data_IF_644020112650
#
_entry.id   IF_644020112650
#
_cell.length_a   1.000
_cell.length_b   1.000
_cell.length_c   1.000
_cell.angle_alpha   90.00
_cell.angle_beta   90.00
_cell.angle_gamma   90.00
#
_symmetry.space_group_name_H-M   'P 1'
#
loop_
_entity.id
_entity.type
_entity.pdbx_description
1 polymer ?
#
# COMPACT_ATOMS: atom_id res chain seq x y z
N UNK A 1 15.35 -30.02 -20.40
CA UNK A 1 16.16 -30.46 -19.40
C UNK A 1 15.42 -30.85 -18.18
N UNK A 2 15.54 -32.16 -17.70
CA UNK A 2 14.42 -32.54 -16.73
C UNK A 2 14.44 -31.36 -15.25
N UNK A 3 13.53 -31.01 -14.91
CA UNK A 3 14.13 -30.00 -14.14
C UNK A 3 14.18 -31.13 -12.22
N UNK A 4 14.04 -32.37 -12.14
CA UNK A 4 15.03 -32.87 -11.27
C UNK A 4 16.13 -33.13 -11.37
N UNK A 5 16.41 -33.17 -12.12
CA UNK A 5 18.39 -33.47 -12.48
C UNK A 5 18.86 -32.19 -12.46
N UNK A 6 18.04 -31.06 -12.63
CA UNK A 6 18.65 -29.92 -12.45
C UNK A 6 18.79 -29.93 -10.45
N UNK A 7 17.47 -30.03 -10.07
CA UNK A 7 17.34 -29.80 -8.72
C UNK A 7 17.96 -31.01 -7.82
N UNK A 8 18.87 -31.62 -8.61
CA UNK A 8 19.47 -32.85 -8.14
C UNK A 8 21.24 -32.23 -7.88
N UNK A 9 21.59 -31.24 -8.68
CA UNK A 9 22.34 -30.43 -8.68
C UNK A 9 22.67 -29.58 -7.41
N UNK A 10 21.47 -28.87 -7.40
CA UNK A 10 21.28 -28.07 -6.32
C UNK A 10 21.71 -29.04 -4.71
N UNK A 11 20.43 -29.94 -4.69
CA UNK A 11 21.15 -30.44 -3.25
C UNK A 11 22.32 -30.86 -2.94
N UNK A 12 23.20 -31.36 -4.39
CA UNK A 12 24.87 -31.94 -4.00
C UNK A 12 25.37 -30.58 -3.82
N UNK A 13 25.05 -29.15 -4.29
CA UNK A 13 25.81 -28.25 -3.30
C UNK A 13 25.63 -28.12 -1.69
N UNK A 14 24.85 -28.93 -0.81
CA UNK A 14 24.89 -28.56 0.29
C UNK A 14 24.75 -27.39 0.68
N UNK A 15 24.22 -26.81 0.32
CA UNK A 15 24.03 -25.29 1.16
C UNK A 15 23.18 -24.94 1.77
N UNK A 16 23.49 -24.26 3.10
CA UNK A 16 23.09 -24.08 4.15
C UNK A 16 21.53 -23.37 4.47
N UNK A 17 20.55 -23.96 4.67
CA UNK A 17 19.52 -23.90 4.72
C UNK A 17 19.21 -22.76 5.72
N UNK A 18 17.99 -21.82 4.82
CA UNK A 18 17.81 -19.87 4.74
C UNK A 18 18.85 -18.99 4.31
N UNK A 19 20.17 -19.34 3.85
CA UNK A 19 21.23 -19.13 2.99
C UNK A 19 21.13 -18.51 1.36
N UNK A 20 20.42 -19.46 0.94
CA UNK A 20 19.89 -19.17 -0.64
C UNK A 20 18.64 -19.74 -0.83
N UNK A 21 17.76 -18.96 -1.87
CA UNK A 21 16.57 -19.53 -2.68
C UNK A 21 16.57 -19.99 -4.48
N UNK A 22 15.78 -20.93 -4.66
CA UNK A 22 15.45 -21.25 -6.07
C UNK A 22 14.51 -19.91 -6.45
N UNK A 23 15.21 -19.28 -7.62
CA UNK A 23 14.71 -18.26 -7.84
C UNK A 23 14.15 -18.43 -9.88
N UNK A 24 13.60 -17.48 -10.59
CA UNK A 24 13.47 -17.37 -12.07
C UNK A 24 12.89 -18.85 -12.58
N UNK A 25 13.03 -18.89 -13.70
CA UNK A 25 12.85 -20.25 -14.41
C UNK A 25 12.48 -21.22 -13.64
N UNK A 26 13.34 -21.43 -12.79
CA UNK A 26 13.57 -22.85 -12.05
C UNK A 26 11.91 -22.92 -11.57
N UNK A 27 11.47 -21.77 -10.64
CA UNK A 27 10.20 -21.71 -10.10
C UNK A 27 8.86 -21.90 -10.94
N UNK A 28 8.65 -21.72 -12.02
CA UNK A 28 8.10 -21.53 -13.35
C UNK A 28 7.94 -23.62 -13.27
N UNK A 29 9.17 -23.99 -13.57
CA UNK A 29 9.53 -25.27 -14.50
C UNK A 29 9.53 -26.83 -13.13
N UNK A 30 9.31 -26.31 -11.67
CA UNK A 30 8.62 -27.00 -10.46
C UNK A 30 7.28 -27.46 -10.97
N UNK A 31 6.54 -26.35 -11.07
CA UNK A 31 5.09 -26.41 -11.42
C UNK A 31 4.68 -26.79 -12.59
N UNK A 32 5.46 -27.24 -13.68
CA UNK A 32 4.82 -27.91 -14.72
C UNK A 32 4.39 -26.76 -15.94
N UNK A 33 5.22 -25.04 -15.48
CA UNK A 33 4.67 -24.34 -16.20
C UNK A 33 5.38 -23.84 -17.56
N UNK A 34 6.73 -24.38 -17.42
CA UNK A 34 7.11 -24.36 -18.53
C UNK A 34 9.09 -24.69 -18.35
N UNK A 35 9.48 -25.33 -19.47
CA UNK A 35 10.85 -26.00 -18.97
C UNK A 35 12.09 -25.01 -18.79
N UNK A 36 12.96 -25.04 -17.71
CA UNK A 36 14.21 -24.06 -17.07
C UNK A 36 15.56 -25.00 -17.91
N UNK A 37 16.20 -23.81 -18.75
CA UNK A 37 17.64 -24.60 -18.82
C UNK A 37 19.09 -24.99 -17.67
N UNK A 38 17.83 -24.08 -16.76
CA UNK A 38 19.40 -24.06 -15.80
C UNK A 38 18.28 -23.84 -14.27
N UNK A 39 19.13 -23.70 -13.29
CA UNK A 39 19.14 -23.17 -12.10
C UNK A 39 19.97 -21.73 -11.59
N UNK A 40 18.68 -21.03 -11.29
CA UNK A 40 19.29 -19.69 -10.62
C UNK A 40 18.79 -19.69 -9.07
N UNK A 41 20.19 -19.69 -8.25
CA UNK A 41 20.03 -19.52 -6.73
C UNK A 41 20.70 -17.57 -6.26
N UNK A 42 19.32 -17.21 -5.94
CA UNK A 42 19.92 -16.13 -4.85
C UNK A 42 20.67 -16.62 -3.32
N UNK A 43 21.66 -15.69 -3.00
CA UNK A 43 21.95 -16.35 -1.58
C UNK A 43 22.33 -15.15 -0.75
N UNK A 44 22.33 -15.84 0.24
CA UNK A 44 22.69 -14.24 1.06
C UNK A 44 24.00 -13.77 1.51
N UNK A 45 24.56 -12.57 1.96
CA UNK A 45 25.78 -11.91 0.93
C UNK A 45 26.84 -13.12 1.89
N UNK A 46 26.76 -13.25 3.49
CA UNK A 46 27.34 -13.71 4.06
C UNK A 46 27.57 -15.09 3.35
N UNK A 47 26.76 -16.14 2.85
CA UNK A 47 26.73 -17.18 1.57
C UNK A 47 27.49 -16.82 0.70
N UNK A 48 27.48 -15.96 -0.26
CA UNK A 48 28.38 -15.72 -0.96
C UNK A 48 29.30 -15.28 -0.92
N UNK A 49 29.98 -14.16 0.42
CA UNK A 49 31.17 -14.48 0.17
C UNK A 49 32.15 -15.67 0.47
N UNK A 50 31.53 -16.33 1.43
CA UNK A 50 31.99 -17.77 1.43
C UNK A 50 32.45 -18.90 0.43
N UNK A 51 31.46 -18.62 -0.91
CA UNK A 51 31.81 -19.42 -2.64
C UNK A 51 32.82 -18.36 -2.85
N UNK A 52 32.94 -17.47 -2.62
CA UNK A 52 34.12 -16.03 -3.54
C UNK A 52 35.67 -17.04 -2.73
N UNK A 53 35.76 -17.80 -1.67
CA UNK A 53 36.91 -18.07 -1.46
C UNK A 53 37.58 -19.27 -2.50
N UNK A 54 36.19 -20.31 -3.22
CA UNK A 54 36.58 -21.37 -3.27
C UNK A 54 36.38 -21.13 -5.07
N UNK A 55 35.71 -20.25 -5.46
CA UNK A 55 34.66 -20.11 -7.01
C UNK A 55 35.24 -18.56 -7.25
N UNK A 56 35.41 -18.61 -8.98
CA UNK A 56 35.67 -17.55 -9.39
C UNK A 56 34.48 -16.71 -10.63
N UNK A 57 33.82 -15.68 -10.10
CA UNK A 57 32.32 -15.71 -10.92
C UNK A 57 33.18 -15.13 -11.92
N UNK A 58 32.04 -15.51 -13.38
CA UNK A 58 32.29 -15.25 -14.71
C UNK A 58 32.02 -14.01 -14.78
N UNK A 59 32.61 -13.41 -16.19
CA UNK A 59 32.24 -12.10 -16.72
C UNK A 59 30.69 -11.19 -16.50
N UNK A 60 29.63 -12.02 -16.26
CA UNK A 60 28.28 -12.03 -15.85
C UNK A 60 28.18 -11.72 -14.24
N UNK A 61 28.86 -11.61 -13.43
CA UNK A 61 29.15 -11.98 -12.00
C UNK A 61 28.59 -13.00 -11.46
N UNK A 62 28.57 -14.61 -12.10
CA UNK A 62 27.41 -15.55 -10.85
C UNK A 62 28.62 -16.11 -11.18
N UNK A 63 28.82 -17.08 -10.06
CA UNK A 63 29.51 -18.29 -9.66
C UNK A 63 28.33 -19.58 -10.79
N UNK A 64 29.46 -20.00 -11.35
CA UNK A 64 28.99 -20.89 -12.31
C UNK A 64 29.28 -23.21 -11.96
N UNK A 65 27.85 -23.49 -10.90
CA UNK A 65 28.46 -24.73 -10.80
C UNK A 65 27.77 -25.58 -11.21
N UNK A 66 27.84 -26.04 -12.97
CA UNK A 66 27.49 -26.67 -13.85
C UNK A 66 26.28 -26.61 -14.36
N UNK A 67 24.92 -26.59 -14.57
CA UNK A 67 23.79 -26.08 -14.60
C UNK A 67 23.34 -25.12 -13.53
N UNK A 68 23.53 -24.81 -12.09
CA UNK A 68 23.83 -23.77 -11.24
C UNK A 68 24.35 -22.45 -11.37
N UNK A 69 23.58 -21.40 -11.93
CA UNK A 69 24.05 -19.95 -11.35
C UNK A 69 23.80 -19.39 -10.12
N UNK A 70 25.00 -18.69 -9.51
CA UNK A 70 24.23 -18.43 -8.04
C UNK A 70 25.03 -17.15 -8.11
N UNK A 71 24.29 -15.99 -7.30
CA UNK A 71 24.67 -15.19 -7.14
C UNK A 71 24.00 -14.22 -5.50
N UNK A 72 24.45 -12.99 -5.38
CA UNK A 72 23.98 -12.15 -4.30
C UNK A 72 23.23 -10.71 -4.98
N UNK A 73 22.87 -10.85 -6.05
CA UNK A 73 22.44 -9.55 -6.91
C UNK A 73 21.58 -10.31 -7.86
N UNK A 74 20.57 -9.33 -8.33
CA UNK A 74 20.29 -9.34 -9.69
C UNK A 74 19.91 -7.92 -10.55
N UNK A 75 19.52 -8.39 -11.78
CA UNK A 75 19.81 -7.45 -12.85
C UNK A 75 18.97 -6.60 -12.78
N UNK A 76 17.98 -6.69 -11.83
CA UNK A 76 16.70 -5.96 -11.62
C UNK A 76 15.84 -5.42 -10.16
N UNK A 77 16.06 -4.21 -10.23
CA UNK A 77 15.89 -4.31 -8.32
C UNK A 77 14.47 -4.64 -7.92
N UNK A 78 14.61 -5.49 -7.11
CA UNK A 78 13.49 -6.36 -6.71
C UNK A 78 12.31 -5.59 -5.32
N UNK A 79 10.96 -6.00 -4.98
CA UNK A 79 10.28 -5.57 -4.14
C UNK A 79 11.18 -5.42 -2.93
N UNK A 80 11.46 -6.41 -2.21
CA UNK A 80 12.46 -6.91 -1.35
C UNK A 80 14.23 -7.05 -1.55
N UNK A 81 14.29 -7.07 -0.59
CA UNK A 81 16.04 -7.78 -0.49
C UNK A 81 16.03 -8.85 -0.43
N UNK A 82 17.20 -9.60 -0.95
CA UNK A 82 17.30 -10.76 -1.33
C UNK A 82 17.00 -11.94 0.42
N UNK A 83 17.75 -11.07 1.41
CA UNK A 83 17.29 -11.66 2.74
C UNK A 83 16.41 -12.04 2.94
N UNK A 84 15.14 -10.93 2.51
CA UNK A 84 13.86 -11.11 2.81
C UNK A 84 12.87 -11.94 1.60
N UNK A 85 13.83 -12.20 0.86
CA UNK A 85 13.15 -13.07 -0.22
C UNK A 85 12.97 -14.39 -0.35
N UNK A 86 14.47 -14.76 0.37
CA UNK A 86 14.87 -15.56 0.96
C UNK A 86 14.37 -15.95 2.52
N UNK A 87 13.53 -15.43 3.13
CA UNK A 87 12.61 -15.78 4.27
C UNK A 87 11.23 -15.67 4.13
N UNK A 88 11.27 -15.43 2.55
CA UNK A 88 9.84 -15.61 2.14
C UNK A 88 9.17 -16.66 1.23
N UNK A 89 10.27 -18.00 1.43
CA UNK A 89 10.42 -18.93 0.37
C UNK A 89 8.81 -20.09 0.68
N UNK A 90 9.04 -20.42 -0.48
CA UNK A 90 8.11 -21.72 0.06
C UNK A 90 9.00 -23.29 -0.73
N UNK A 91 9.10 -23.89 0.68
CA UNK A 91 9.73 -25.36 0.39
C UNK A 91 8.77 -26.64 -0.73
N UNK A 92 9.33 -26.98 -1.27
CA UNK A 92 9.04 -27.69 -2.82
C UNK A 92 10.26 -28.50 -3.01
N UNK A 93 9.63 -30.16 -2.40
CA UNK A 93 10.70 -31.43 -2.77
C UNK A 93 12.34 -30.69 -1.92
N UNK A 94 11.89 -30.39 -0.47
CA UNK A 94 12.91 -29.78 0.22
C UNK A 94 13.96 -28.40 0.26
N UNK A 95 13.34 -28.18 -1.22
CA UNK A 95 14.20 -26.75 -1.64
C UNK A 95 13.35 -25.74 -1.50
N UNK A 96 14.24 -24.67 -1.13
CA UNK A 96 13.64 -23.03 -1.03
C UNK A 96 13.28 -22.56 -2.45
N UNK A 97 11.50 -22.26 -2.45
CA UNK A 97 11.66 -21.26 -3.99
C UNK A 97 10.69 -20.65 -3.60
N UNK A 98 11.55 -19.13 -4.31
CA UNK A 98 10.88 -18.34 -4.26
C UNK A 98 9.26 -18.29 -4.51
N UNK A 99 8.06 -17.23 -3.95
CA UNK A 99 6.98 -17.21 -4.81
C UNK A 99 6.84 -16.88 -5.88
N UNK A 100 5.98 -17.29 -6.53
CA UNK A 100 5.43 -16.87 -7.85
C UNK A 100 5.36 -15.37 -8.16
N UNK A 101 4.72 -14.84 -7.01
CA UNK A 101 4.30 -13.70 -7.58
C UNK A 101 5.56 -12.26 -7.19
N UNK A 102 6.58 -13.04 -6.62
CA UNK A 102 7.67 -12.39 -6.81
C UNK A 102 8.29 -12.05 -7.72
N UNK A 103 8.47 -13.67 -8.17
CA UNK A 103 8.75 -14.20 -9.50
C UNK A 103 8.55 -13.22 -10.95
N UNK A 104 7.43 -12.86 -10.96
CA UNK A 104 6.28 -12.27 -11.46
C UNK A 104 6.64 -10.77 -11.38
N UNK A 105 6.68 -10.45 -10.53
CA UNK A 105 6.82 -8.46 -10.25
C UNK A 105 8.83 -8.35 -10.47
N UNK A 106 9.54 -9.37 -10.85
CA UNK A 106 10.69 -9.37 -11.01
C UNK A 106 10.90 -9.15 -12.40
N UNK A 107 9.86 -9.97 -13.35
CA UNK A 107 9.93 -10.35 -14.53
C UNK A 107 9.23 -9.33 -15.53
N UNK A 108 8.23 -8.40 -14.65
CA UNK A 108 7.87 -7.67 -15.17
C UNK A 108 8.84 -6.14 -15.48
N UNK A 109 9.36 -6.27 -14.77
CA UNK A 109 10.64 -5.20 -14.49
C UNK A 109 11.63 -5.33 -15.57
N UNK A 110 11.87 -6.43 -16.17
CA UNK A 110 12.97 -7.08 -16.97
C UNK A 110 12.42 -6.92 -18.69
N UNK A 111 10.68 -7.18 -18.63
CA UNK A 111 9.86 -6.33 -19.82
C UNK A 111 10.74 -7.12 -21.33
N UNK A 112 11.35 -8.39 -20.97
CA UNK A 112 11.79 -9.38 -21.94
C UNK A 112 10.41 -10.30 -22.68
N UNK A 113 10.32 -10.31 -24.08
CA UNK A 113 8.81 -11.53 -24.26
C UNK A 113 8.90 -12.88 -23.84
N UNK A 114 10.16 -13.85 -23.40
CA UNK A 114 10.24 -14.47 -22.61
C UNK A 114 9.19 -14.17 -21.59
N UNK A 115 9.56 -13.08 -20.81
CA UNK A 115 9.31 -12.49 -19.28
C UNK A 115 7.93 -12.41 -19.30
N UNK A 116 7.09 -11.89 -20.49
CA UNK A 116 5.95 -11.22 -20.55
C UNK A 116 4.83 -12.38 -20.81
N UNK A 117 5.49 -13.66 -21.41
CA UNK A 117 5.06 -15.14 -21.65
C UNK A 117 4.67 -15.80 -20.17
N UNK A 118 5.96 -15.56 -19.25
CA UNK A 118 6.43 -16.30 -18.25
C UNK A 118 5.16 -15.22 -16.92
N UNK A 119 5.14 -14.24 -17.40
CA UNK A 119 4.03 -13.75 -16.23
C UNK A 119 2.88 -13.80 -16.52
N UNK A 120 2.11 -14.11 -18.18
CA UNK A 120 0.28 -14.88 -18.34
C UNK A 120 0.48 -16.21 -17.63
N UNK A 121 2.04 -16.81 -18.14
CA UNK A 121 1.62 -18.65 -17.22
C UNK A 121 1.55 -18.69 -15.55
N UNK A 122 2.37 -17.32 -14.90
CA UNK A 122 1.84 -17.17 -13.48
C UNK A 122 0.80 -16.69 -13.10
N UNK A 123 0.56 -15.68 -13.77
CA UNK A 123 -1.10 -15.10 -13.21
C UNK A 123 -2.07 -16.50 -14.13
N UNK A 124 -1.99 -17.17 -14.55
CA UNK A 124 -3.05 -18.20 -14.84
C UNK A 124 -3.19 -19.29 -13.92
N UNK A 125 -1.65 -19.88 -13.56
CA UNK A 125 -1.62 -20.79 -12.32
C UNK A 125 -2.42 -19.98 -10.93
N UNK A 126 -1.77 -18.95 -10.40
CA UNK A 126 -1.79 -18.45 -9.65
C UNK A 126 -3.73 -18.40 -9.72
N UNK A 127 -4.25 -18.08 -10.47
CA UNK A 127 -5.65 -18.11 -10.59
C UNK A 127 -6.52 -18.90 -10.28
N UNK A 128 -5.67 -19.97 -10.94
CA UNK A 128 -6.73 -21.60 -10.95
C UNK A 128 -6.18 -22.04 -9.71
N UNK A 129 -5.01 -21.69 -8.64
CA UNK A 129 -4.57 -22.37 -7.51
C UNK A 129 -5.54 -21.40 -6.33
N UNK A 130 -6.29 -20.69 -6.39
CA UNK A 130 -7.19 -19.57 -6.19
C UNK A 130 -8.59 -20.34 -5.40
N UNK A 131 -9.27 -20.30 -4.64
CA UNK A 131 -10.52 -20.78 -4.77
C UNK A 131 -11.40 -20.46 -5.81
N UNK A 132 -12.36 -20.74 -6.29
CA UNK A 132 -13.16 -20.54 -7.36
C UNK A 132 -14.04 -19.15 -6.39
N UNK A 133 -13.57 -17.81 -6.96
CA UNK A 133 -14.43 -16.24 -6.17
C UNK A 133 -15.56 -16.31 -7.24
N UNK A 134 -16.05 -17.15 -8.07
CA UNK A 134 -17.17 -16.80 -8.85
C UNK A 134 -18.31 -16.67 -8.30
N UNK A 135 -18.46 -17.47 -6.81
CA UNK A 135 -19.88 -16.99 -5.57
C UNK A 135 -18.95 -16.04 -4.82
N UNK A 136 -18.43 -15.20 -4.70
CA UNK A 136 -17.72 -13.83 -3.87
C UNK A 136 -19.60 -13.21 -3.64
N UNK A 137 -19.83 -12.72 -5.27
CA UNK A 137 -21.19 -12.32 -5.23
C UNK A 137 -22.14 -12.84 -4.02
N UNK A 138 -22.53 -13.93 -4.31
CA UNK A 138 -23.39 -14.70 -3.49
C UNK A 138 -23.51 -14.95 -2.48
N UNK A 139 -22.11 -15.12 -1.91
CA UNK A 139 -21.96 -14.82 -0.61
C UNK A 139 -21.93 -13.82 0.32
N UNK A 140 -21.38 -12.45 -0.67
CA UNK A 140 -22.34 -11.14 -0.08
C UNK A 140 -23.93 -11.35 0.06
N UNK A 141 -24.36 -11.57 -1.10
CA UNK A 141 -26.16 -11.36 -1.07
C UNK A 141 -26.92 -12.67 -0.07
N UNK A 142 -25.95 -13.99 0.10
CA UNK A 142 -27.03 -14.71 1.34
C UNK A 142 -26.27 -13.85 2.86
N UNK A 143 -25.33 -13.12 2.99
CA UNK A 143 -24.88 -12.76 4.02
C UNK A 143 -25.98 -11.32 4.08
N UNK A 144 -26.14 -10.63 2.92
CA UNK A 144 -27.32 -9.54 3.57
C UNK A 144 -28.48 -9.77 3.37
N UNK A 145 -29.14 -11.14 2.92
CA UNK A 145 -30.44 -11.72 3.55
C UNK A 145 -30.64 -12.09 4.31
N UNK A 146 -29.68 -12.57 5.13
CA UNK A 146 -29.66 -12.57 6.94
C UNK A 146 -29.40 -12.06 7.33
N UNK A 147 -28.88 -11.33 7.31
CA UNK A 147 -28.62 -9.73 8.11
C UNK A 147 -30.28 -9.11 7.91
N UNK A 148 -31.48 -8.80 6.60
CA UNK A 148 -32.08 -8.72 6.25
C UNK A 148 -33.47 -9.42 6.96
N UNK A 149 -33.25 -10.63 7.17
CA UNK A 149 -34.03 -11.79 7.67
C UNK A 149 -34.26 -11.26 9.45
N UNK A 150 -33.43 -10.79 9.76
CA UNK A 150 -32.69 -10.97 11.70
C UNK A 150 -33.19 -9.89 11.99
N UNK A 151 -33.18 -8.62 11.04
CA UNK A 151 -32.56 -7.20 12.04
C UNK A 151 -33.47 -6.22 10.93
N UNK A 152 -33.90 -6.47 9.75
CA UNK A 152 -34.98 -6.08 8.88
C UNK A 152 -35.54 -4.70 9.03
N UNK A 153 -36.31 -3.69 9.70
CA UNK A 153 -36.30 -2.66 9.47
C UNK A 153 -35.32 -1.49 10.47
N UNK A 154 -34.25 -2.24 11.47
CA UNK A 154 -33.35 -1.91 11.86
C UNK A 154 -32.06 -1.48 10.90
N UNK A 155 -32.06 -2.18 9.33
CA UNK A 155 -31.21 -1.79 8.72
C UNK A 155 -31.97 -1.66 7.37
N UNK A 156 -31.48 -0.06 7.26
CA UNK A 156 -32.20 0.98 6.54
C UNK A 156 -31.84 0.58 4.63
N UNK A 157 -30.35 0.50 4.89
CA UNK A 157 -29.66 0.36 3.63
C UNK A 157 -28.54 -0.73 3.91
N UNK A 158 -28.39 -0.99 2.86
CA UNK A 158 -26.71 -2.23 2.46
C UNK A 158 -26.58 -1.81 0.70
N UNK A 159 -25.18 -1.54 0.79
CA UNK A 159 -24.40 -1.28 -0.23
C UNK A 159 -23.40 -2.16 -0.46
N UNK A 160 -22.92 -3.35 -1.33
CA UNK A 160 -21.91 -3.93 -1.67
C UNK A 160 -21.14 -3.35 -2.58
N UNK A 161 -19.65 -3.21 -2.39
CA UNK A 161 -18.46 -2.35 -2.55
C UNK A 161 -17.15 -3.12 -2.70
N UNK A 162 -16.20 -2.41 -3.19
CA UNK A 162 -15.05 -2.95 -3.85
C UNK A 162 -14.70 -4.03 -4.34
N UNK A 163 -13.68 -4.96 -4.74
CA UNK A 163 -13.32 -5.29 -5.97
C UNK A 163 -14.20 -6.60 -6.19
N UNK A 164 -15.54 -6.73 -5.22
CA UNK A 164 -16.49 -7.87 -5.62
C UNK A 164 -17.42 -7.25 -6.09
N UNK A 165 -17.84 -6.05 -5.67
CA UNK A 165 -18.60 -5.38 -6.42
C UNK A 165 -18.47 -5.16 -8.17
N UNK A 166 -17.31 -4.93 -8.47
CA UNK A 166 -16.50 -4.73 -9.71
C UNK A 166 -16.27 -5.75 -10.64
N UNK A 167 -16.68 -7.24 -10.15
CA UNK A 167 -15.64 -8.51 -10.60
C UNK A 167 -14.23 -8.20 -10.49
N UNK A 168 -13.60 -8.06 -9.98
CA UNK A 168 -12.40 -7.33 -10.34
C UNK A 168 -11.66 -8.02 -8.37
N UNK A 169 -11.68 -9.57 -7.80
CA UNK A 169 -11.39 -9.53 -7.08
C UNK A 169 -9.95 -10.59 -7.21
N UNK A 170 -9.27 -10.32 -6.31
CA UNK A 170 -8.11 -11.20 -6.35
C UNK A 170 -8.27 -12.28 -5.02
N UNK A 171 -7.61 -13.09 -4.90
CA UNK A 171 -7.16 -14.03 -3.36
C UNK A 171 -7.42 -13.49 -2.25
N UNK A 172 -6.82 -12.09 -2.10
CA UNK A 172 -6.98 -11.80 -0.95
C UNK A 172 -7.80 -10.47 -0.45
N UNK A 173 -8.73 -10.21 -1.74
CA UNK A 173 -9.95 -9.32 -1.42
C UNK A 173 -10.58 -10.36 -0.39
N UNK A 174 -10.96 -8.98 0.57
CA UNK A 174 -12.15 -9.26 1.74
C UNK A 174 -13.52 -8.84 0.81
N UNK A 175 -14.76 -8.89 1.38
CA UNK A 175 -16.17 -8.58 1.11
C UNK A 175 -16.70 -7.22 1.50
N UNK A 176 -16.80 -5.78 0.97
CA UNK A 176 -16.77 -4.96 1.47
C UNK A 176 -18.34 -4.39 1.44
N UNK A 177 -19.08 -4.08 2.61
CA UNK A 177 -20.38 -3.99 2.77
C UNK A 177 -20.31 -2.68 3.70
N UNK A 178 -20.95 -1.99 3.50
CA UNK A 178 -22.08 -0.95 4.11
C UNK A 178 -23.28 -1.16 4.58
N UNK A 179 -23.67 -0.99 5.62
CA UNK A 179 -24.80 -1.28 6.65
C UNK A 179 -25.24 0.07 7.39
N UNK A 180 -26.40 0.36 6.74
CA UNK A 180 -26.48 1.96 7.11
C UNK A 180 -27.76 1.09 8.27
N UNK A 181 -27.62 1.76 9.62
CA UNK A 181 -28.81 1.27 10.49
C UNK A 181 -29.54 2.37 11.29
N UNK A 182 -30.54 2.14 11.73
CA UNK A 182 -31.70 2.91 12.39
C UNK A 182 -31.05 3.44 13.66
N UNK A 183 -30.17 4.17 14.02
CA UNK A 183 -29.57 4.44 15.08
C UNK A 183 -30.79 4.82 16.35
N UNK A 184 -31.72 4.93 16.21
CA UNK A 184 -33.55 4.93 17.09
C UNK A 184 -33.83 3.78 17.77
N UNK A 185 -33.29 2.70 16.64
CA UNK A 185 -34.10 1.65 17.20
C UNK A 185 -33.04 0.53 17.58
N UNK A 186 -31.85 0.51 17.06
CA UNK A 186 -30.45 0.01 17.76
C UNK A 186 -29.51 0.77 17.82
N UNK A 187 -28.44 0.35 18.84
CA UNK A 187 -27.44 1.15 19.57
C UNK A 187 -26.03 0.47 18.54
N UNK A 188 -25.23 0.72 17.65
CA UNK A 188 -23.84 -0.08 17.68
C UNK A 188 -23.35 -1.27 18.35
N UNK A 189 -23.03 -1.18 19.39
CA UNK A 189 -22.90 -2.74 19.82
C UNK A 189 -23.95 -3.45 19.95
N UNK A 190 -24.64 -3.42 20.18
CA UNK A 190 -26.32 -4.30 20.08
C UNK A 190 -26.16 -4.83 18.43
N UNK A 191 -26.02 -4.06 17.51
CA UNK A 191 -25.62 -4.30 15.91
C UNK A 191 -24.42 -5.37 16.12
N UNK A 192 -23.47 -4.73 16.47
CA UNK A 192 -22.47 -5.50 16.13
C UNK A 192 -22.13 -6.90 16.90
N UNK A 193 -23.09 -6.90 17.75
CA UNK A 193 -22.93 -8.25 18.66
C UNK A 193 -23.89 -9.26 17.23
N UNK A 194 -25.21 -8.95 16.76
CA UNK A 194 -26.03 -9.52 15.87
C UNK A 194 -25.29 -9.88 14.74
N UNK A 195 -24.25 -9.06 14.46
CA UNK A 195 -23.33 -9.25 12.74
C UNK A 195 -22.80 -9.93 12.78
N UNK A 196 -22.09 -10.42 14.10
CA UNK A 196 -20.73 -11.17 14.33
C UNK A 196 -21.39 -12.42 14.46
N UNK A 197 -22.67 -12.86 14.87
CA UNK A 197 -23.19 -13.75 15.15
C UNK A 197 -24.31 -14.48 13.89
N UNK A 198 -24.41 -13.47 12.76
CA UNK A 198 -24.46 -13.56 11.31
C UNK A 198 -23.46 -14.14 11.06
N UNK A 199 -21.83 -13.60 11.05
CA UNK A 199 -21.17 -13.85 10.21
C UNK A 199 -20.67 -15.00 10.64
N UNK A 200 -20.95 -15.74 12.14
CA UNK A 200 -19.98 -16.62 12.55
C UNK A 200 -20.85 -18.03 11.92
N UNK A 201 -22.96 -17.35 11.96
CA UNK A 201 -23.40 -18.41 11.30
C UNK A 201 -23.32 -18.81 9.75
N UNK A 202 -23.15 -17.86 9.36
CA UNK A 202 -22.73 -18.09 8.16
C UNK A 202 -21.60 -18.72 7.73
N UNK A 203 -20.70 -18.83 8.38
CA UNK A 203 -19.38 -19.63 8.25
C UNK A 203 -19.05 -19.44 7.39
N UNK A 204 -18.40 -18.47 7.12
CA UNK A 204 -17.38 -17.70 5.25
C UNK A 204 -16.09 -18.07 6.20
N UNK A 205 -15.50 -19.06 5.67
CA UNK A 205 -14.32 -19.24 4.78
C UNK A 205 -14.11 -18.25 4.56
N UNK A 206 -12.46 -17.83 4.37
CA UNK A 206 -12.23 -16.87 3.33
C UNK A 206 -13.24 -17.10 1.63
N UNK A 207 -13.61 -15.68 1.22
CA UNK A 207 -13.16 -14.47 1.75
C UNK A 207 -14.02 -14.18 3.09
N UNK A 208 -13.10 -12.79 3.88
CA UNK A 208 -14.04 -12.43 4.57
C UNK A 208 -15.00 -11.32 4.90
N UNK A 209 -15.81 -11.04 5.21
CA UNK A 209 -16.80 -10.13 5.16
C UNK A 209 -16.77 -9.07 6.25
N UNK A 210 -16.60 -7.74 5.63
CA UNK A 210 -16.07 -6.39 6.53
C UNK A 210 -16.96 -5.34 6.46
N UNK A 211 -18.19 -5.67 7.72
CA UNK A 211 -19.52 -4.59 7.16
C UNK A 211 -18.77 -3.25 7.98
N UNK A 212 -19.08 -2.20 7.15
CA UNK A 212 -18.93 -1.21 7.82
C UNK A 212 -20.08 -0.22 8.35
N UNK A 213 -20.54 -0.39 9.91
CA UNK A 213 -21.84 -0.05 10.34
C UNK A 213 -21.91 1.49 10.32
N UNK A 214 -22.60 1.86 9.18
CA UNK A 214 -23.11 3.28 9.23
C UNK A 214 -24.32 3.91 10.41
N UNK A 215 -24.76 4.73 11.64
CA UNK A 215 -25.91 5.60 12.08
C UNK A 215 -26.57 6.16 10.95
N UNK A 216 -28.16 5.74 10.70
CA UNK A 216 -28.56 6.54 10.14
C UNK A 216 -28.47 8.37 10.15
N UNK A 217 -27.72 8.68 10.90
CA UNK A 217 -28.23 9.74 11.38
C UNK A 217 -26.75 10.24 11.05
N UNK A 218 -25.73 9.93 10.41
CA UNK A 218 -25.02 10.15 9.60
C UNK A 218 -24.68 9.73 8.17
N UNK A 219 -24.78 11.51 7.21
CA UNK A 219 -25.10 11.14 6.08
C UNK A 219 -23.92 10.54 5.62
N UNK A 220 -24.11 9.16 4.42
CA UNK A 220 -22.70 8.70 3.98
C UNK A 220 -22.30 10.02 3.14
N UNK A 221 -22.92 10.42 2.42
CA UNK A 221 -22.00 11.67 1.22
C UNK A 221 -21.08 12.54 2.11
N UNK A 222 -20.78 12.36 3.07
CA UNK A 222 -19.79 12.89 4.19
C UNK A 222 -18.53 12.08 4.48
N UNK A 223 -18.78 10.49 4.27
CA UNK A 223 -17.85 9.47 4.30
C UNK A 223 -16.48 9.17 2.84
N UNK A 224 -15.56 9.98 2.83
CA UNK A 224 -14.70 9.63 2.37
C UNK A 224 -14.75 8.17 1.54
N UNK A 225 -14.54 6.92 2.13
CA UNK A 225 -14.93 5.73 1.86
C UNK A 225 -16.16 5.17 1.33
N UNK A 226 -17.46 5.91 1.33
CA UNK A 226 -18.68 5.72 0.34
C UNK A 226 -17.89 6.54 -0.71
N UNK A 227 -17.27 7.28 -1.01
CA UNK A 227 -17.58 7.92 -2.30
C UNK A 227 -17.07 6.51 -3.33
N UNK A 228 -15.95 5.63 -3.15
CA UNK A 228 -15.97 4.68 -4.09
C UNK A 228 -16.83 3.61 -3.74
N UNK A 229 -17.90 3.40 -2.97
CA UNK A 229 -19.18 2.97 -3.11
C UNK A 229 -20.24 3.34 -3.84
N UNK A 230 -20.17 4.87 -4.00
CA UNK A 230 -21.12 5.67 -4.69
C UNK A 230 -21.15 5.37 -6.49
N UNK A 231 -19.88 5.55 -6.65
CA UNK A 231 -19.48 4.79 -8.33
C UNK A 231 -19.54 3.37 -8.51
N UNK A 232 -19.11 2.57 -7.94
CA UNK A 232 -18.98 1.03 -8.35
C UNK A 232 -19.79 0.20 -7.23
N UNK A 233 -20.49 0.69 -6.52
CA UNK A 233 -21.23 -0.08 -5.43
C UNK A 233 -22.12 -0.23 -5.94
N UNK A 234 -23.16 -1.42 -5.74
CA UNK A 234 -24.31 -2.06 -5.55
C UNK A 234 -25.42 -2.03 -4.15
N UNK A 235 -26.06 -1.22 -4.72
CA UNK A 235 -26.93 -1.57 -3.55
C UNK A 235 -28.16 -2.18 -3.85
N UNK A 236 -28.23 -3.55 -2.67
CA UNK A 236 -28.41 -4.27 -2.67
C UNK A 236 -30.09 -4.15 -1.57
N UNK A 237 -30.34 -3.01 -0.85
CA UNK A 237 -31.39 -2.68 -0.06
C UNK A 237 -31.21 -0.94 0.27
N UNK A 238 -32.25 -0.29 0.30
CA UNK A 238 -32.54 0.94 0.20
C UNK A 238 -33.59 1.58 0.60
N UNK A 239 -34.28 0.97 2.02
CA UNK A 239 -34.99 1.94 2.27
C UNK A 239 -34.89 3.20 2.92
N UNK A 240 -35.88 3.94 2.02
CA UNK A 240 -36.23 5.29 2.26
C UNK A 240 -35.08 6.14 1.26
N UNK A 241 -34.40 5.97 0.53
CA UNK A 241 -33.56 6.36 -0.59
C UNK A 241 -32.49 7.05 -0.19
N UNK A 242 -31.89 6.56 0.83
CA UNK A 242 -30.96 7.00 2.05
C UNK A 242 -29.43 6.62 1.19
N UNK A 243 -28.96 5.58 0.73
CA UNK A 243 -28.07 5.68 -0.34
C UNK A 243 -28.52 6.24 -1.54
N UNK A 244 -29.24 5.85 -2.37
CA UNK A 244 -29.41 6.55 -3.73
C UNK A 244 -29.26 8.16 -3.72
N UNK A 245 -30.10 8.64 -2.42
CA UNK A 245 -29.77 10.21 -2.47
C UNK A 245 -28.82 10.78 -2.09
N UNK A 246 -27.89 9.74 -1.28
CA UNK A 246 -26.36 10.48 -0.96
C UNK A 246 -25.70 10.44 -2.85
N UNK A 247 -25.91 8.92 -2.95
CA UNK A 247 -24.96 8.81 -4.12
C UNK A 247 -25.32 9.58 -5.28
N UNK A 248 -26.65 10.45 -5.29
CA UNK A 248 -27.06 11.64 -6.36
C UNK A 248 -26.65 13.13 -5.55
N UNK A 249 -26.11 13.36 -4.08
CA UNK A 249 -25.43 14.16 -3.66
C UNK A 249 -24.44 14.30 -4.04
N UNK A 250 -23.30 13.43 -3.63
CA UNK A 250 -22.10 13.27 -4.98
C UNK A 250 -21.65 13.30 -6.14
N UNK A 251 -22.63 12.99 -6.95
CA UNK A 251 -22.98 13.10 -8.31
C UNK A 251 -23.08 14.37 -8.97
N UNK A 252 -23.65 15.31 -7.80
CA UNK A 252 -24.49 16.48 -8.33
C UNK A 252 -22.85 17.50 -7.47
N UNK A 253 -22.28 16.84 -6.48
CA UNK A 253 -21.29 17.90 -6.00
C UNK A 253 -19.82 17.65 -7.42
N UNK A 254 -19.32 19.03 -6.75
CA UNK A 254 -17.79 19.21 -7.41
C UNK A 254 -16.81 18.30 -6.84
N UNK A 255 -16.93 16.72 -6.75
CA UNK A 255 -16.01 15.63 -6.09
C UNK A 255 -15.55 15.02 -7.33
N UNK A 256 -13.96 14.91 -7.39
CA UNK A 256 -13.67 14.68 -8.51
C UNK A 256 -12.56 13.28 -7.78
N UNK A 257 -12.08 12.26 -8.48
CA UNK A 257 -11.18 10.86 -7.95
C UNK A 257 -9.72 11.48 -8.88
N UNK A 258 -8.88 11.81 -8.09
CA UNK A 258 -7.73 11.80 -9.12
C UNK A 258 -6.32 11.02 -8.63
N UNK A 259 -5.67 10.45 -9.79
CA UNK A 259 -5.29 9.10 -9.66
C UNK A 259 -3.75 9.90 -9.47
N UNK A 260 -3.23 8.82 -8.81
CA UNK A 260 -1.92 9.67 -7.95
C UNK A 260 -0.63 8.44 -9.30
N UNK A 261 1.07 9.11 -9.21
CA UNK A 261 1.51 8.00 -9.47
C UNK A 261 2.20 6.86 -9.26
N UNK A 262 1.94 6.59 -7.70
CA UNK A 262 2.11 5.12 -7.23
C UNK A 262 0.65 3.96 -8.22
N UNK A 263 0.23 4.87 -8.09
CA UNK A 263 -1.26 3.72 -9.16
C UNK A 263 -2.61 3.85 -8.15
N UNK A 264 -2.23 4.89 -6.87
CA UNK A 264 -3.53 4.86 -5.95
C UNK A 264 -4.18 6.13 -6.39
N UNK A 265 -5.73 6.03 -5.70
CA UNK A 265 -6.29 7.44 -5.84
C UNK A 265 -6.72 7.99 -4.60
N UNK A 266 -7.28 9.58 -4.90
CA UNK A 266 -7.58 10.10 -3.67
C UNK A 266 -9.26 10.75 -4.44
N UNK A 267 -9.84 11.57 -3.38
CA UNK A 267 -11.06 12.06 -3.59
C UNK A 267 -10.85 13.40 -3.13
N UNK A 268 -11.42 14.26 -4.14
CA UNK A 268 -11.76 15.72 -3.97
C UNK A 268 -12.87 16.50 -4.03
N UNK A 269 -13.28 16.88 -3.13
CA UNK A 269 -14.62 18.15 -3.06
C UNK A 269 -13.91 19.25 -3.69
N UNK A 270 -14.04 20.17 -4.71
CA UNK A 270 -13.73 21.08 -5.02
C UNK A 270 -14.75 22.27 -4.05
N UNK A 271 -15.64 22.07 -3.99
CA UNK A 271 -16.38 23.34 -3.46
C UNK A 271 -16.75 23.25 -1.58
N UNK A 272 -16.05 22.00 -0.97
CA UNK A 272 -16.34 22.06 0.07
C UNK A 272 -15.23 22.94 1.14
N UNK A 273 -15.97 23.50 1.55
CA UNK A 273 -15.15 24.79 2.93
C UNK A 273 -14.07 24.21 3.66
N UNK A 274 -12.92 25.10 3.24
CA UNK A 274 -11.55 24.78 4.38
C UNK A 274 -11.79 24.73 5.87
N UNK A 275 -12.52 23.65 6.25
CA UNK A 275 -12.42 23.68 7.92
C UNK A 275 -12.19 22.17 8.40
N UNK A 276 -10.58 21.75 9.32
CA UNK A 276 -11.27 21.00 9.97
C UNK A 276 -10.23 20.86 11.48
N UNK A 277 -11.19 20.22 12.12
CA UNK A 277 -10.36 20.35 13.77
C UNK A 277 -8.93 19.46 13.95
N UNK A 278 -9.23 18.37 12.87
CA UNK A 278 -7.71 17.72 12.35
C UNK A 278 -6.61 18.80 11.62
N UNK A 279 -6.71 19.22 10.28
CA UNK A 279 -5.69 20.31 10.50
C UNK A 279 -5.33 21.50 11.30
N UNK A 280 -5.85 21.81 11.89
CA UNK A 280 -5.58 22.43 13.11
C UNK A 280 -4.16 21.73 14.27
N UNK A 281 -5.18 20.89 14.80
CA UNK A 281 -4.13 19.56 15.15
C UNK A 281 -2.77 19.47 14.58
N UNK A 282 -2.82 18.86 13.66
CA UNK A 282 -1.95 18.61 12.48
C UNK A 282 -0.57 20.04 12.64
N UNK A 283 -0.86 20.79 12.72
CA UNK A 283 -0.61 22.49 12.36
C UNK A 283 -0.07 22.83 13.70
N UNK A 284 -0.62 22.78 15.25
CA UNK A 284 0.20 22.76 16.56
C UNK A 284 1.47 21.90 16.04
N UNK A 285 0.74 20.09 16.10
CA UNK A 285 1.98 19.14 15.66
C UNK A 285 2.88 19.31 15.48
N UNK A 286 3.16 19.76 13.90
CA UNK A 286 4.22 20.44 13.08
C UNK A 286 5.19 21.39 13.75
N UNK A 287 4.25 22.39 14.61
CA UNK A 287 5.16 23.75 14.83
C UNK A 287 5.70 23.12 16.42
N UNK A 288 5.02 22.47 17.22
CA UNK A 288 5.99 21.62 18.33
C UNK A 288 7.46 20.54 17.57
N UNK A 289 6.60 19.79 16.40
CA UNK A 289 8.02 18.80 16.12
C UNK A 289 8.75 20.16 15.16
N UNK A 290 8.57 21.31 15.12
CA UNK A 290 10.01 22.23 14.42
C UNK A 290 10.29 23.12 15.71
N UNK A 291 9.79 23.25 16.76
CA UNK A 291 10.50 23.51 18.18
C UNK A 291 11.65 22.50 18.59
N UNK A 292 10.94 21.35 18.47
CA UNK A 292 11.94 20.31 19.17
C UNK A 292 12.77 20.12 18.13
N UNK A 293 13.43 20.34 16.96
CA UNK A 293 14.30 19.94 16.03
C UNK A 293 15.17 21.23 16.08
N UNK A 294 14.29 22.58 16.55
CA UNK A 294 15.30 23.88 16.96
C UNK A 294 16.05 23.86 17.99
N UNK A 295 15.26 22.70 19.03
CA UNK A 295 16.55 22.57 20.37
C UNK A 295 17.26 21.10 20.51
N UNK A 296 17.13 20.49 19.44
CA UNK A 296 18.02 19.63 19.45
C UNK A 296 19.44 20.01 18.77
N UNK A 297 19.23 20.86 17.58
CA UNK A 297 19.89 21.71 17.01
C UNK A 297 21.06 21.93 17.94
N UNK A 298 20.21 23.36 18.97
CA UNK A 298 21.00 23.42 19.73
C UNK A 298 22.22 22.94 20.81
N UNK A 299 21.58 21.67 21.44
CA UNK A 299 22.27 20.84 21.75
C UNK A 299 23.10 20.03 21.10
N UNK A 300 23.27 19.86 19.98
CA UNK A 300 24.54 19.21 19.21
C UNK A 300 23.90 17.94 18.84
N UNK A 301 22.17 17.75 19.09
CA UNK A 301 21.82 16.01 18.33
C UNK A 301 21.36 16.43 17.19
N UNK A 302 22.13 16.64 16.01
CA UNK A 302 22.28 16.79 14.66
C UNK A 302 21.09 15.45 13.70
N UNK A 303 21.33 14.75 13.86
CA UNK A 303 20.52 13.07 14.09
C UNK A 303 19.00 13.50 14.45
N UNK A 304 18.78 13.61 15.54
CA UNK A 304 17.54 14.74 16.16
C UNK A 304 16.97 15.66 15.44
N UNK A 305 17.67 16.49 15.30
CA UNK A 305 17.57 17.97 14.95
C UNK A 305 16.67 17.47 12.97
N UNK A 306 17.27 16.51 12.55
CA UNK A 306 17.01 16.36 11.00
C UNK A 306 15.55 15.65 11.00
N UNK A 307 15.41 14.34 12.17
CA UNK A 307 14.84 13.65 12.18
C UNK A 307 13.38 14.77 12.74
N UNK A 308 13.33 15.66 13.35
CA UNK A 308 12.13 17.10 13.81
C UNK A 308 12.20 17.46 12.73
N UNK A 309 12.84 17.72 11.80
CA UNK A 309 13.14 18.60 10.80
C UNK A 309 11.50 18.07 9.83
N UNK A 310 12.01 16.42 9.50
CA UNK A 310 11.06 15.66 8.72
C UNK A 310 10.44 15.68 9.00
N UNK A 311 9.44 15.44 10.62
CA UNK A 311 8.76 15.14 11.17
C UNK A 311 7.40 16.63 10.78
N UNK A 312 8.25 17.77 11.00
CA UNK A 312 7.82 19.17 11.20
C UNK A 312 6.97 19.16 9.72
N UNK A 313 7.71 18.92 8.56
CA UNK A 313 7.11 19.00 7.29
C UNK A 313 5.93 17.85 6.64
N UNK A 314 6.37 16.21 7.00
CA UNK A 314 5.30 15.32 7.13
C UNK A 314 3.99 15.90 7.83
N UNK A 315 4.02 16.77 9.07
CA UNK A 315 2.56 17.09 9.80
C UNK A 315 2.25 18.16 8.99
N UNK A 316 2.84 19.06 8.61
CA UNK A 316 2.43 20.73 7.41
C UNK A 316 1.94 20.30 6.14
N UNK A 317 2.42 19.20 5.64
CA UNK A 317 2.01 18.54 4.73
C UNK A 317 0.49 18.00 4.94
N UNK A 318 0.70 17.05 5.68
CA UNK A 318 -0.74 16.47 5.82
C UNK A 318 -1.97 17.39 6.66
N UNK A 319 -1.86 17.93 7.52
CA UNK A 319 -2.51 19.61 8.03
C UNK A 319 -2.86 20.49 6.69
N UNK A 320 -2.28 21.01 5.72
CA UNK A 320 -2.84 21.33 4.72
C UNK A 320 -3.62 20.86 4.19
N UNK A 321 -3.31 19.32 3.44
CA UNK A 321 -4.35 18.07 2.69
C UNK A 321 -5.63 18.30 3.56
N UNK A 322 -5.48 17.59 4.78
CA UNK A 322 -6.75 17.92 5.81
C UNK A 322 -7.81 19.42 6.10
N UNK A 323 -6.82 20.21 5.30
CA UNK A 323 -7.41 21.79 5.41
C UNK A 323 -7.82 21.94 4.02
N UNK A 324 -7.49 20.60 3.18
CA UNK A 324 -8.36 20.94 1.69
C UNK A 324 -9.09 19.85 1.55
N UNK A 325 -9.98 19.00 2.91
CA UNK A 325 -10.54 18.08 3.10
C UNK A 325 -10.19 17.06 2.11
N UNK A 326 -8.64 16.40 1.79
CA UNK A 326 -8.15 15.13 1.56
C UNK A 326 -7.64 14.30 1.90
N UNK A 327 -8.32 12.92 2.50
CA UNK A 327 -7.34 11.62 2.98
C UNK A 327 -6.40 11.64 1.97
N UNK A 328 -5.26 11.52 3.01
CA UNK A 328 -3.87 11.30 2.38
C UNK A 328 -3.81 10.17 3.01
N UNK A 329 -2.50 9.51 2.17
CA UNK A 329 -2.15 7.49 2.26
C UNK A 329 -1.06 7.61 3.59
N UNK A 330 -0.95 6.51 4.00
CA UNK A 330 0.01 6.64 5.11
C UNK A 330 1.38 6.32 4.41
N UNK A 331 1.71 6.95 3.74
CA UNK A 331 3.55 7.53 3.13
C UNK A 331 3.65 8.45 4.00
N UNK A 332 4.75 8.38 4.07
CA UNK A 332 5.79 9.82 4.89
C UNK A 332 6.13 11.06 4.11
N UNK A 333 6.01 11.18 2.79
CA UNK A 333 5.86 12.36 1.90
C UNK A 333 5.03 12.21 1.05
N UNK A 334 4.31 13.42 1.57
CA UNK A 334 2.71 13.73 1.13
C UNK A 334 2.76 15.36 0.25
N UNK A 335 3.75 15.80 -0.15
CA UNK A 335 3.79 16.83 -0.66
C UNK A 335 4.00 16.58 -2.60
N UNK A 336 3.91 15.51 -3.15
CA UNK A 336 3.81 14.98 -4.30
C UNK A 336 2.41 15.07 -4.20
N UNK A 337 1.22 14.66 -3.59
CA UNK A 337 0.04 14.99 -3.54
C UNK A 337 -0.91 15.88 -3.42
N UNK A 338 0.00 16.72 -2.06
CA UNK A 338 -0.49 18.40 -1.61
C UNK A 338 -0.52 19.16 -2.91
N UNK A 339 1.11 19.10 -4.03
CA UNK A 339 0.77 19.99 -4.97
C UNK A 339 -0.69 19.69 -5.73
N UNK A 340 0.07 18.52 -5.99
CA UNK A 340 -1.57 18.04 -7.01
C UNK A 340 -2.81 18.56 -7.12
N UNK A 341 -3.21 18.60 -5.76
CA UNK A 341 -4.40 19.16 -4.96
C UNK A 341 -4.29 20.67 -5.04
N UNK A 342 -3.38 21.59 -5.05
CA UNK A 342 -3.41 22.69 -4.97
C UNK A 342 -3.69 23.06 -6.01
N UNK A 343 -2.51 23.02 -7.16
CA UNK A 343 -3.16 22.80 -8.56
C UNK A 343 -4.47 22.24 -8.91
N UNK A 344 -5.01 21.30 -8.55
CA UNK A 344 -6.52 21.40 -9.17
C UNK A 344 -7.51 21.59 -8.48
N UNK A 345 -7.11 22.30 -7.53
CA UNK A 345 -7.91 23.40 -6.90
C UNK A 345 -7.58 24.88 -7.30
N UNK A 346 -7.07 25.18 -7.91
CA UNK A 346 -6.57 26.33 -8.70
C UNK A 346 -6.07 27.36 -7.85
N UNK A 347 -5.19 26.81 -6.57
CA UNK A 347 -4.66 27.39 -5.55
C UNK A 347 -3.05 27.77 -6.15
N UNK A 348 -2.36 28.77 -6.00
CA UNK A 348 -1.29 29.35 -6.91
C UNK A 348 -0.40 29.08 -6.05
N UNK A 349 0.67 28.28 -6.58
CA UNK A 349 1.76 27.62 -6.26
C UNK A 349 3.14 28.07 -7.41
N UNK A 350 3.26 29.00 -7.00
CA UNK A 350 4.85 29.17 -7.97
C UNK A 350 5.56 27.60 -8.55
N UNK A 351 6.56 28.35 -10.15
CA UNK A 351 7.17 26.59 -10.25
C UNK A 351 8.60 26.69 -9.24
N UNK A 352 8.89 27.68 -8.70
CA UNK A 352 10.09 27.33 -7.53
C UNK A 352 9.69 27.20 -6.20
N UNK A 353 8.87 27.46 -5.81
CA UNK A 353 8.34 26.72 -4.76
C UNK A 353 7.53 25.40 -4.75
N UNK A 354 6.99 25.34 -5.99
CA UNK A 354 6.42 23.64 -6.49
C UNK A 354 7.89 22.94 -6.47
N UNK A 355 8.69 23.15 -6.89
CA UNK A 355 10.53 22.57 -6.64
C UNK A 355 10.81 22.47 -5.76
N UNK A 356 10.77 23.73 -4.94
CA UNK A 356 11.65 23.57 -3.68
C UNK A 356 11.01 22.49 -2.56
N UNK A 357 9.58 23.27 -2.05
CA UNK A 357 8.77 21.70 -1.79
C UNK A 357 8.43 20.70 -1.62
N UNK A 358 9.01 20.31 -2.87
CA UNK A 358 9.07 18.89 -3.53
C UNK A 358 10.54 17.94 -2.91
N UNK A 359 11.23 18.52 -3.21
CA UNK A 359 12.58 18.66 -3.46
C UNK A 359 13.19 18.56 -1.67
N UNK A 360 12.93 19.45 -1.10
CA UNK A 360 12.82 19.47 0.48
C UNK A 360 12.06 18.32 1.38
N UNK A 361 10.79 17.90 0.92
CA UNK A 361 10.16 16.77 1.68
C UNK A 361 10.42 15.50 1.07
N UNK A 362 10.81 15.33 -0.47
CA UNK A 362 11.64 14.14 -0.49
C UNK A 362 12.81 13.74 0.03
N UNK A 363 14.08 15.14 0.02
CA UNK A 363 14.87 14.64 0.75
C UNK A 363 15.11 13.89 2.55
N UNK A 364 14.47 14.90 2.90
CA UNK A 364 14.33 14.93 4.48
C UNK A 364 13.42 13.56 5.09
N UNK A 365 12.19 13.02 4.09
CA UNK A 365 11.72 12.04 3.74
C UNK A 365 12.35 10.67 3.96
N UNK A 366 13.64 10.52 3.16
CA UNK A 366 15.00 9.69 2.62
C UNK A 366 15.73 9.76 4.01
N UNK A 367 15.93 10.89 4.91
CA UNK A 367 16.79 10.69 5.63
C UNK A 367 16.24 10.50 7.02
N UNK A 368 14.66 10.28 6.83
CA UNK A 368 14.05 9.39 7.93
C UNK A 368 14.44 8.65 8.93
N UNK A 369 14.74 7.66 8.26
CA UNK A 369 15.10 6.07 8.86
C UNK A 369 16.26 6.50 9.36
N UNK A 370 17.49 6.81 8.53
CA UNK A 370 18.79 7.00 8.61
C UNK A 370 19.13 7.13 9.96
N UNK A 371 18.49 9.01 10.04
CA UNK A 371 18.57 10.01 11.46
C UNK A 371 18.06 9.26 12.34
N UNK A 372 16.78 8.58 12.65
CA UNK A 372 16.29 7.89 13.93
C UNK A 372 17.31 6.55 14.16
N UNK A 373 17.37 5.89 13.27
CA UNK A 373 18.54 4.75 13.59
C UNK A 373 20.11 5.22 13.65
N UNK A 374 20.36 6.38 13.39
CA UNK A 374 21.55 6.58 14.06
C UNK A 374 22.01 5.40 12.60
N UNK A 375 21.85 5.21 11.53
CA UNK A 375 22.34 4.42 10.53
C UNK A 375 23.64 5.81 9.87
N UNK A 376 23.26 7.00 9.80
CA UNK A 376 24.36 7.30 9.35
C UNK A 376 24.05 8.87 10.64
N UNK A 377 25.47 9.01 10.86
CA UNK A 377 26.07 10.05 11.16
C UNK A 377 25.93 11.24 10.81
N UNK A 378 25.07 12.23 11.11
CA UNK A 378 25.20 13.71 10.27
C UNK A 378 25.77 15.05 11.04
N UNK A 379 26.33 15.59 10.22
CA UNK A 379 26.81 16.80 11.26
C UNK A 379 26.03 18.38 10.59
N UNK A 380 26.91 19.25 11.68
CA UNK A 380 25.91 20.22 12.46
C UNK A 380 25.65 21.47 11.10
N UNK A 381 26.00 21.12 10.01
CA UNK A 381 25.82 21.63 8.27
C UNK A 381 24.60 21.26 8.00
N UNK A 382 24.55 19.74 7.91
CA UNK A 382 23.57 19.22 7.43
C UNK A 382 22.24 19.66 7.65
N UNK A 383 22.32 19.50 9.41
CA UNK A 383 21.61 19.83 10.40
C UNK A 383 20.71 21.05 9.95
N UNK A 384 21.87 22.03 10.45
CA UNK A 384 21.31 23.61 9.95
C UNK A 384 20.93 23.90 8.78
N UNK A 385 21.08 23.07 7.32
CA UNK A 385 20.44 22.97 6.41
C UNK A 385 19.10 21.97 6.28
N UNK A 386 18.68 21.34 6.39
CA UNK A 386 17.48 20.48 7.27
C UNK A 386 16.43 21.44 7.67
N UNK A 387 17.32 22.01 8.75
CA UNK A 387 16.20 22.52 9.72
C UNK A 387 15.55 24.01 8.69
N UNK A 388 16.59 24.87 7.82
CA UNK A 388 16.01 25.86 7.68
C UNK A 388 14.94 25.71 6.38
N UNK A 389 15.31 24.31 5.77
CA UNK A 389 14.83 23.89 4.63
C UNK A 389 13.25 23.49 5.19
N UNK A 390 13.05 22.98 6.88
CA UNK A 390 11.77 22.62 6.86
C UNK A 390 10.67 23.66 7.69
N UNK A 391 11.74 24.92 7.73
CA UNK A 391 11.09 26.01 7.80
C UNK A 391 10.68 26.89 6.96
N UNK A 392 11.65 26.87 5.73
CA UNK A 392 10.99 27.34 4.37
C UNK A 392 9.89 26.90 4.28
N UNK A 393 9.51 25.24 4.41
CA UNK A 393 8.08 25.02 3.56
C UNK A 393 7.40 25.19 4.46
N UNK A 394 7.49 25.00 5.45
CA UNK A 394 6.34 25.13 6.42
C UNK A 394 5.90 26.73 6.35
N UNK A 395 6.72 28.14 6.20
CA UNK A 395 6.24 28.94 6.33
C UNK A 395 5.50 29.34 4.91
N UNK A 396 6.25 28.30 3.70
CA UNK A 396 5.79 28.95 2.43
C UNK A 396 4.23 27.99 2.26
N UNK A 397 4.06 26.87 2.72
CA UNK A 397 2.68 26.23 2.83
C UNK A 397 1.91 27.04 3.57
N UNK A 398 2.30 27.57 4.75
CA UNK A 398 1.11 28.46 5.61
C UNK A 398 0.48 29.23 4.75
N UNK A 399 1.83 30.21 4.24
CA UNK A 399 1.36 30.96 3.34
C UNK A 399 0.54 31.36 2.26
N UNK A 400 0.83 29.75 1.12
CA UNK A 400 -0.04 29.17 0.22
C UNK A 400 -1.71 28.86 0.85
N UNK A 401 -1.90 28.35 2.08
CA UNK A 401 -2.75 27.93 2.75
C UNK A 401 -3.57 29.45 3.21
N UNK A 402 -3.20 30.43 3.18
CA UNK A 402 -3.67 31.62 3.43
C UNK A 402 -4.30 32.42 2.29
N UNK A 403 -3.69 32.15 1.17
CA UNK A 403 -4.42 33.11 -0.33
C UNK A 403 -5.63 33.06 -0.32
N UNK A 404 -6.44 31.79 0.05
CA UNK A 404 -7.66 31.52 -0.25
C UNK A 404 -8.77 31.17 1.29
N UNK A 405 -8.47 32.15 2.27
CA UNK A 405 -9.11 32.19 3.63
C UNK A 405 -10.00 33.77 3.53
#
# INVERSE_FOLDING_TARGET
MNIKALLDQVKNLKLPSGEYAIFGSATLAIRNLREAPNIDLIVTNKLWQNLLASNIPDEEGFIRIGHVKISNWWFAPTKYSIDKMIAMTELIDELPFVPLNLVADYKKKLNRQKDIDDIVLIGNYLKHQTPDRNNDKEIAINFCDQVNKKLDDKILSIILFGSVARDQTTPESDIDIFLVYNDKQITHKQLTKQITKILVETNTQPPAIYPFLVPSSLPLHELPVFYDASIEGLILKDNQNIASASVQKIINSNTKRISLPSGKWVWINLNKKMMSKKANLLTSASQESLLHAKESFGRGSWNMSIRRSQEAVELVTKASLAKLQVDYPKDHDQAPLLLRILKAKGILVTPDEENNILKISTDLSRKRGPALQYEIGYDKETASHDLASASYVIETLNRIMCQKL
#
